data_IF_534036228330
#
_entry.id   IF_534036228330
#
_cell.length_a   1.000
_cell.length_b   1.000
_cell.length_c   1.000
_cell.angle_alpha   90.00
_cell.angle_beta   90.00
_cell.angle_gamma   90.00
#
_symmetry.space_group_name_H-M   'P 1'
#
loop_
_entity.id
_entity.type
_entity.pdbx_description
1 polymer ?
#
# COMPACT_ATOMS: atom_id res chain seq x y z
N UNK A 1 11.95 21.76 9.73
CA UNK A 1 11.84 22.36 7.95
C UNK A 1 10.49 21.92 7.34
N UNK A 2 9.92 22.97 7.26
CA UNK A 2 8.37 23.44 6.75
C UNK A 2 8.31 22.85 5.10
N UNK A 3 9.20 23.04 4.36
CA UNK A 3 9.59 22.68 2.67
C UNK A 3 9.51 20.99 1.93
N UNK A 4 8.95 19.89 2.45
CA UNK A 4 9.43 18.59 2.16
C UNK A 4 8.04 18.21 2.33
N UNK A 5 6.86 18.48 0.78
CA UNK A 5 5.75 17.64 0.74
C UNK A 5 6.05 16.02 1.55
N UNK A 6 5.40 15.79 1.98
CA UNK A 6 5.01 14.57 2.61
C UNK A 6 4.54 13.22 1.69
N UNK A 7 4.44 14.29 0.65
CA UNK A 7 3.33 13.37 -0.11
C UNK A 7 3.61 13.56 -1.25
N UNK A 8 5.07 13.77 -1.71
CA UNK A 8 5.29 13.84 -3.48
C UNK A 8 5.00 12.67 -4.44
N UNK A 9 4.66 13.13 -5.27
CA UNK A 9 4.32 12.13 -6.61
C UNK A 9 5.61 12.63 -7.85
N UNK A 10 5.44 11.23 -8.26
CA UNK A 10 6.22 10.77 -9.42
C UNK A 10 5.16 10.75 -10.89
N UNK A 11 5.51 11.28 -11.97
CA UNK A 11 5.20 11.28 -13.18
C UNK A 11 3.62 10.36 -13.81
N UNK A 12 4.09 9.40 -12.65
CA UNK A 12 2.61 8.23 -12.52
C UNK A 12 1.37 8.79 -11.16
N UNK A 13 2.17 9.64 -10.93
CA UNK A 13 0.99 9.83 -9.45
C UNK A 13 1.49 8.62 -8.56
N UNK A 14 2.49 8.56 -8.41
CA UNK A 14 3.08 7.58 -7.35
C UNK A 14 3.89 8.48 -6.30
N UNK A 15 3.32 8.21 -5.29
CA UNK A 15 3.66 8.58 -3.76
C UNK A 15 5.13 7.88 -3.43
N UNK A 16 6.02 8.41 -2.57
CA UNK A 16 7.22 7.06 -1.89
C UNK A 16 6.62 5.49 -1.22
N UNK A 17 5.57 5.62 -1.05
CA UNK A 17 4.57 4.47 -0.64
C UNK A 17 4.19 3.82 -1.53
N UNK A 18 3.87 3.72 -3.11
CA UNK A 18 3.32 3.59 -3.81
C UNK A 18 5.13 2.77 -4.09
N UNK A 19 5.76 3.39 -4.82
CA UNK A 19 7.40 2.76 -4.90
C UNK A 19 7.71 1.83 -3.95
N UNK A 20 7.36 2.22 -3.00
CA UNK A 20 7.59 0.99 -1.51
C UNK A 20 6.97 0.05 -2.18
N UNK A 21 5.59 0.07 -1.76
CA UNK A 21 4.36 -1.00 -1.63
C UNK A 21 4.64 -1.63 -2.98
N UNK A 22 5.95 -1.56 -4.21
CA UNK A 22 5.95 -1.83 -5.29
C UNK A 22 6.85 -2.89 -5.52
N UNK A 23 7.84 -1.96 -4.56
CA UNK A 23 9.24 -2.98 -4.21
C UNK A 23 9.37 -4.09 -3.23
N UNK A 24 8.41 -4.59 -2.70
CA UNK A 24 8.16 -5.32 -1.86
C UNK A 24 8.86 -5.92 -0.35
N UNK A 25 9.74 -6.84 -0.17
CA UNK A 25 10.10 -6.64 1.11
C UNK A 25 11.18 -6.27 1.37
N UNK A 26 12.32 -5.75 0.25
CA UNK A 26 13.63 -4.86 0.29
C UNK A 26 13.00 -3.28 0.40
N UNK A 27 11.48 -3.28 0.67
CA UNK A 27 11.48 -1.86 1.10
C UNK A 27 10.55 -1.85 2.06
N UNK A 28 10.18 -3.00 3.27
CA UNK A 28 9.43 -2.96 3.98
C UNK A 28 10.01 -2.20 5.32
N UNK A 29 11.20 -1.69 4.95
CA UNK A 29 11.65 -0.78 6.09
C UNK A 29 11.46 0.75 5.96
N UNK A 30 11.89 0.85 4.44
CA UNK A 30 11.43 2.21 3.80
C UNK A 30 10.19 2.12 4.16
N UNK A 31 8.79 1.67 3.52
CA UNK A 31 7.30 1.76 3.92
C UNK A 31 7.04 2.34 5.41
N UNK A 32 8.12 1.67 6.09
CA UNK A 32 7.77 2.57 7.83
C UNK A 32 8.37 3.91 8.07
N UNK A 33 9.04 4.59 7.09
CA UNK A 33 9.42 5.99 7.11
C UNK A 33 8.53 7.03 6.84
N UNK A 34 7.60 6.85 5.76
CA UNK A 34 6.18 7.75 5.03
C UNK A 34 5.22 7.11 6.87
N UNK A 35 5.34 6.12 6.69
CA UNK A 35 4.20 5.56 7.65
C UNK A 35 3.88 6.44 9.33
N UNK A 36 5.28 6.37 9.59
CA UNK A 36 5.96 7.20 10.68
C UNK A 36 5.34 8.78 11.17
N UNK A 37 5.51 9.71 9.95
CA UNK A 37 5.13 11.02 9.77
C UNK A 37 3.06 10.95 9.36
N UNK A 38 3.14 11.88 10.48
CA UNK A 38 1.53 12.13 10.68
C UNK A 38 0.73 12.79 9.08
N UNK A 39 1.75 13.42 8.78
CA UNK A 39 1.55 14.06 7.34
C UNK A 39 1.70 13.42 6.09
N UNK A 40 1.94 12.65 6.02
CA UNK A 40 1.80 11.60 5.52
C UNK A 40 0.48 10.90 5.21
N UNK A 41 -0.31 11.17 3.63
CA UNK A 41 -1.49 10.66 3.30
C UNK A 41 -1.27 9.27 2.46
N UNK A 42 -1.63 7.91 2.95
CA UNK A 42 -1.51 6.41 3.23
C UNK A 42 -2.22 6.35 1.80
N UNK A 43 -3.26 6.82 1.59
CA UNK A 43 -4.67 6.42 0.63
C UNK A 43 -4.67 7.15 -0.80
N UNK A 44 -3.73 7.91 -0.80
CA UNK A 44 -3.69 8.67 -1.91
C UNK A 44 -3.39 7.75 -3.49
N UNK A 45 -4.20 8.33 -3.93
CA UNK A 45 -4.63 7.60 -5.43
C UNK A 45 -3.53 7.48 -6.46
N UNK A 46 -2.50 6.39 -7.29
CA UNK A 46 -2.04 7.10 -8.76
C UNK A 46 -2.91 7.17 -9.67
N UNK A 47 -1.93 6.86 -10.88
CA UNK A 47 -2.78 7.92 -11.96
C UNK A 47 -3.68 6.75 -12.26
N UNK A 48 -3.11 5.44 -12.04
CA UNK A 48 -4.39 4.24 -12.09
C UNK A 48 -4.98 4.04 -11.39
N UNK A 49 -5.59 4.89 -10.71
CA UNK A 49 -6.67 4.84 -9.73
C UNK A 49 -6.48 3.89 -8.41
N UNK A 50 -5.27 3.75 -8.35
CA UNK A 50 -4.49 2.43 -7.30
C UNK A 50 -3.84 2.76 -6.21
N UNK A 51 -4.70 3.08 -5.00
CA UNK A 51 -3.66 3.40 -3.70
C UNK A 51 -2.28 2.40 -3.31
N UNK A 52 -1.51 2.75 -2.50
CA UNK A 52 -0.43 1.90 -2.04
C UNK A 52 -0.60 0.40 -1.98
N UNK A 53 -1.55 0.50 -0.95
CA UNK A 53 -2.65 -0.99 -0.75
C UNK A 53 -2.80 -1.52 -1.90
N UNK A 54 -3.30 -1.56 -2.69
CA UNK A 54 -3.18 -2.33 -4.31
C UNK A 54 -2.11 -2.19 -4.91
N UNK A 55 -1.13 -1.12 -5.02
CA UNK A 55 -0.29 -2.10 -5.41
C UNK A 55 0.45 -3.14 -4.42
N UNK A 56 0.92 -2.71 -3.53
CA UNK A 56 1.29 -3.90 -2.34
C UNK A 56 0.98 -4.91 -2.86
N UNK A 57 -0.59 -5.82 -2.76
CA UNK A 57 -1.16 -6.47 -2.72
C UNK A 57 -1.06 -6.79 -4.17
N UNK A 58 -1.06 -6.47 -5.65
CA UNK A 58 -0.41 -6.58 -6.48
C UNK A 58 0.93 -6.78 -6.80
N UNK A 59 1.57 -6.48 -6.22
CA UNK A 59 3.30 -6.84 -6.08
C UNK A 59 3.50 -7.66 -5.55
N UNK A 60 2.43 -8.25 -4.48
CA UNK A 60 3.17 -9.79 -3.44
C UNK A 60 2.98 -11.02 -4.53
N UNK A 61 4.05 -11.39 -4.41
CA UNK A 61 4.08 -12.77 -4.99
C UNK A 61 3.72 -13.58 -3.63
N UNK A 62 3.62 -14.89 -3.88
CA UNK A 62 3.28 -15.67 -2.54
C UNK A 62 3.81 -15.89 -1.43
N UNK A 63 5.40 -15.63 -1.38
CA UNK A 63 6.38 -15.83 -1.00
C UNK A 63 7.24 -14.97 -0.05
N UNK A 64 6.49 -13.60 -0.23
CA UNK A 64 7.28 -12.61 0.35
C UNK A 64 6.04 -11.91 1.81
N UNK A 65 6.11 -11.98 3.31
CA UNK A 65 6.05 -12.03 4.07
C UNK A 65 5.82 -10.52 5.29
N UNK A 66 7.08 -9.38 4.53
CA UNK A 66 7.35 -8.79 5.70
C UNK A 66 6.98 -7.40 5.37
N UNK A 67 6.56 -6.94 4.02
CA UNK A 67 6.06 -5.35 3.82
C UNK A 67 4.51 -5.40 4.27
N UNK A 68 4.22 -6.72 4.38
CA UNK A 68 2.41 -7.14 4.32
C UNK A 68 2.16 -6.56 6.04
N UNK A 69 2.63 -6.90 6.80
CA UNK A 69 2.72 -6.65 8.60
C UNK A 69 2.76 -5.23 8.99
N UNK A 70 3.15 -4.37 7.91
CA UNK A 70 3.22 -2.95 8.24
C UNK A 70 2.24 -2.16 7.60
N UNK A 71 1.73 -2.89 6.56
CA UNK A 71 0.42 -2.09 5.86
C UNK A 71 -1.06 -2.73 6.98
N UNK A 72 -0.68 -3.95 7.56
CA UNK A 72 -1.73 -4.56 8.51
C UNK A 72 -1.62 -4.10 9.85
N UNK A 73 -1.24 -3.30 10.50
CA UNK A 73 -0.85 -2.95 11.55
C UNK A 73 -1.19 -1.73 11.85
N UNK A 74 -1.64 -1.08 10.24
CA UNK A 74 -1.46 0.15 10.65
C UNK A 74 -2.93 0.95 9.81
N UNK A 75 -3.60 1.47 11.43
CA UNK A 75 -4.52 1.95 11.36
C UNK A 75 -5.74 3.02 10.81
N UNK A 76 -4.54 3.86 9.60
CA UNK A 76 -5.03 4.89 8.69
C UNK A 76 -4.83 4.44 7.71
N UNK A 77 -4.79 2.99 7.01
CA UNK A 77 -5.32 2.86 5.69
C UNK A 77 -6.15 2.25 5.56
N UNK A 78 -7.12 2.72 4.58
CA UNK A 78 -8.19 2.84 3.78
C UNK A 78 -8.07 1.53 3.18
N UNK A 79 -8.85 0.40 3.79
CA UNK A 79 -9.22 -0.89 3.07
C UNK A 79 -10.27 -1.32 2.76
N UNK A 80 -11.53 0.07 2.40
CA UNK A 80 -12.52 0.13 1.56
C UNK A 80 -12.38 0.88 -0.14
N UNK A 81 -11.34 1.59 -0.21
CA UNK A 81 -10.66 1.88 -0.73
C UNK A 81 -10.51 1.30 -2.13
N UNK A 82 -11.21 1.44 -3.38
CA UNK A 82 -11.47 0.97 -4.49
C UNK A 82 -10.72 1.43 -5.55
N UNK A 83 -10.01 0.38 -6.83
CA UNK A 83 -9.46 0.69 -7.98
C UNK A 83 -10.23 1.17 -8.82
N UNK A 84 -10.24 1.39 -9.90
CA UNK A 84 -10.97 2.17 -11.26
C UNK A 84 -12.05 0.73 -12.33
N UNK A 85 -11.67 -0.27 -11.69
CA UNK A 85 -12.37 -1.58 -12.03
C UNK A 85 -13.51 -1.76 -10.45
N UNK A 86 -13.60 -0.97 -9.67
CA UNK A 86 -14.52 -1.07 -8.24
C UNK A 86 -13.67 -2.09 -7.89
N UNK A 87 -13.19 -2.50 -7.44
CA UNK A 87 -12.21 -3.68 -6.58
C UNK A 87 -11.85 -3.07 -5.64
N UNK A 88 -11.98 -3.65 -4.01
CA UNK A 88 -11.08 -3.05 -3.13
C UNK A 88 -9.64 -4.11 -3.17
N UNK A 89 -8.38 -3.68 -1.93
CA UNK A 89 -7.45 -4.50 -2.28
C UNK A 89 -8.17 -6.13 -1.94
N UNK A 90 -8.71 -5.90 -1.07
CA UNK A 90 -9.05 -7.39 -0.81
C UNK A 90 -9.70 -8.53 -2.02
N UNK A 91 -10.36 -7.83 -2.53
CA UNK A 91 -10.78 -8.41 -4.06
C UNK A 91 -9.62 -8.93 -4.96
N UNK A 92 -8.71 -8.30 -5.16
CA UNK A 92 -7.26 -8.22 -5.90
C UNK A 92 -6.39 -9.46 -4.73
N UNK A 93 -6.39 -8.99 -3.78
CA UNK A 93 -5.83 -10.17 -2.69
C UNK A 93 -6.14 -11.81 -2.72
N UNK A 94 -7.38 -11.72 -3.16
CA UNK A 94 -8.67 -13.25 -2.79
C UNK A 94 -8.13 -13.23 -4.74
N UNK A 95 -8.37 -12.75 -5.77
CA UNK A 95 -8.20 -13.14 -6.92
C UNK A 95 -6.08 -13.68 -7.02
N UNK A 96 -5.84 -13.03 -6.33
CA UNK A 96 -4.12 -13.57 -6.48
C UNK A 96 -3.73 -14.77 -5.40
N UNK A 97 -4.63 -15.72 -4.59
CA UNK A 97 -4.47 -16.38 -3.68
C UNK A 97 -3.78 -16.12 -2.64
N UNK A 98 -3.57 -14.99 -2.40
CA UNK A 98 -2.64 -14.34 -1.65
C UNK A 98 -3.54 -14.67 -0.14
N UNK A 99 -3.50 -15.54 0.66
CA UNK A 99 -3.92 -15.90 1.69
C UNK A 99 -3.67 -15.69 2.77
N UNK A 100 -2.35 -14.75 3.06
CA UNK A 100 -1.95 -13.85 4.25
C UNK A 100 -2.47 -12.52 4.59
N UNK A 101 -2.83 -11.76 3.64
CA UNK A 101 -3.25 -10.78 2.89
C UNK A 101 -4.94 -10.42 3.19
N UNK A 102 -5.32 -11.49 2.76
CA UNK A 102 -6.85 -12.03 2.90
C UNK A 102 -7.12 -11.75 4.12
N UNK A 103 -6.31 -13.22 4.92
CA UNK A 103 -6.30 -12.84 6.56
C UNK A 103 -6.08 -11.42 7.43
N UNK A 104 -5.24 -10.93 6.89
CA UNK A 104 -4.85 -9.64 7.61
C UNK A 104 -5.63 -8.65 7.06
N UNK A 105 -6.17 -8.91 5.94
CA UNK A 105 -7.47 -7.25 5.62
C UNK A 105 -8.89 -7.88 6.10
N UNK A 106 -9.16 -8.91 6.77
CA UNK A 106 -10.03 -9.61 7.56
C UNK A 106 -10.38 -9.23 9.03
N UNK A 107 -8.81 -9.56 9.25
CA UNK A 107 -8.71 -9.15 11.25
C UNK A 107 -8.26 -7.72 11.49
N UNK A 108 -8.98 -6.61 10.14
CA UNK A 108 -8.66 -5.25 10.81
C UNK A 108 -10.44 -5.15 11.29
#
# INVERSE_FOLDING_TARGET
>A
DERIDANPIDNHGNTPLHLAAKGGHEYSEIVKIPLASARTNVNLADEDGQTPLHRMVRSSSSSSSSSRDVFCKKTKIDVAATDPEGRTALHVAAKRGNREVVVCLLER
#
